data_IF_782567956422
#
_entry.id   IF_782567956422
#
_cell.length_a   1.000
_cell.length_b   1.000
_cell.length_c   1.000
_cell.angle_alpha   90.00
_cell.angle_beta   90.00
_cell.angle_gamma   90.00
#
_symmetry.space_group_name_H-M   'P 1'
#
loop_
_entity.id
_entity.type
_entity.pdbx_description
1 polymer ?
#
# COMPACT_ATOMS: atom_id res chain seq x y z
N UNK A 1 6.65 56.72 28.69
CA UNK A 1 5.44 56.40 27.45
C UNK A 1 6.06 54.44 28.01
N UNK A 2 5.27 54.27 28.57
CA UNK A 2 4.16 53.46 28.71
C UNK A 2 4.19 52.14 27.91
N UNK A 3 4.20 50.76 27.89
CA UNK A 3 3.73 49.70 28.52
C UNK A 3 4.97 48.17 28.60
N UNK A 4 4.90 47.17 29.08
CA UNK A 4 4.49 46.50 30.28
C UNK A 4 3.21 45.92 29.94
N UNK A 5 3.34 44.83 30.20
CA UNK A 5 3.09 43.56 30.56
C UNK A 5 3.11 41.53 29.66
N UNK A 6 3.91 41.02 30.31
CA UNK A 6 3.33 40.16 31.31
C UNK A 6 2.53 38.85 30.99
N UNK A 7 3.11 37.85 31.45
CA UNK A 7 2.57 36.60 32.04
C UNK A 7 3.52 35.46 31.56
N UNK A 8 3.78 35.26 32.54
CA UNK A 8 4.23 33.66 33.51
C UNK A 8 2.82 33.55 34.10
N UNK A 9 2.88 32.14 34.58
CA UNK A 9 2.33 31.28 35.00
C UNK A 9 1.72 30.53 35.18
N UNK A 10 1.21 28.86 35.20
CA UNK A 10 0.77 28.08 35.49
C UNK A 10 -0.69 27.47 34.88
N UNK A 11 -0.54 26.26 34.58
CA UNK A 11 -1.17 24.91 34.36
C UNK A 11 -0.40 23.79 34.85
N UNK A 12 -0.53 23.31 35.91
CA UNK A 12 0.48 21.87 36.22
C UNK A 12 -1.04 21.24 35.99
N UNK A 13 -0.58 19.96 35.51
CA UNK A 13 -1.33 18.67 35.78
C UNK A 13 -2.61 18.11 34.93
N UNK A 14 -1.97 17.06 34.26
CA UNK A 14 -3.02 15.64 33.90
C UNK A 14 -3.17 15.62 32.34
N UNK A 15 -2.32 14.13 31.74
CA UNK A 15 -3.06 13.40 30.79
C UNK A 15 -3.72 14.02 29.62
N UNK A 16 -2.99 14.07 28.45
CA UNK A 16 -2.54 13.02 27.94
C UNK A 16 -3.01 11.69 27.42
N UNK A 17 -3.93 12.22 25.86
CA UNK A 17 -3.89 11.43 24.76
C UNK A 17 -5.05 12.92 24.14
N UNK A 18 -4.85 12.45 22.83
CA UNK A 18 -6.38 12.96 22.19
C UNK A 18 -6.02 14.65 21.46
N UNK A 19 -5.18 14.69 20.88
CA UNK A 19 -5.05 15.35 19.16
C UNK A 19 -3.64 15.03 18.53
N UNK A 20 -4.47 14.44 17.63
CA UNK A 20 -3.76 14.25 16.26
C UNK A 20 -4.86 13.74 15.11
N UNK A 21 -5.87 14.89 15.30
CA UNK A 21 -6.49 14.68 14.16
C UNK A 21 -7.18 16.36 13.66
N UNK A 22 -6.60 17.33 13.97
CA UNK A 22 -7.11 18.80 13.85
C UNK A 22 -6.29 19.52 12.76
N UNK A 23 -4.67 19.27 12.93
CA UNK A 23 -4.16 19.90 11.87
C UNK A 23 -3.57 19.91 10.40
N UNK A 24 -4.39 18.69 9.62
CA UNK A 24 -4.54 18.79 8.36
C UNK A 24 -5.12 19.42 7.94
N UNK A 25 -6.15 20.18 8.15
CA UNK A 25 -7.20 20.30 7.24
C UNK A 25 -7.24 22.17 7.27
N UNK A 26 -5.93 22.80 7.75
CA UNK A 26 -5.53 24.34 7.84
C UNK A 26 -4.54 24.58 6.40
N UNK A 27 -4.29 23.83 5.34
CA UNK A 27 -3.58 24.44 4.79
C UNK A 27 -4.14 24.61 3.31
N UNK A 28 -5.83 24.59 2.89
CA UNK A 28 -6.42 24.43 1.92
C UNK A 28 -7.30 25.70 1.16
N UNK A 29 -6.42 26.68 2.16
CA UNK A 29 -6.87 28.61 1.20
C UNK A 29 -5.73 29.03 1.26
N UNK A 30 -4.96 29.29 0.45
CA UNK A 30 -3.95 30.08 -0.21
C UNK A 30 -3.54 29.67 -1.56
N UNK A 31 -4.91 29.48 -2.97
CA UNK A 31 -4.28 29.62 -4.00
C UNK A 31 -4.49 30.38 -4.31
N UNK A 32 -4.04 31.75 -4.67
CA UNK A 32 -4.94 33.02 -5.22
C UNK A 32 -4.77 32.97 -6.61
N UNK A 33 -5.26 33.40 -7.52
CA UNK A 33 -5.38 33.11 -8.77
C UNK A 33 -4.78 34.81 -9.32
N UNK A 34 -3.95 34.54 -10.06
CA UNK A 34 -3.16 35.84 -11.02
C UNK A 34 -2.82 35.14 -12.72
N UNK A 35 -3.95 35.51 -13.17
CA UNK A 35 -3.82 35.28 -15.00
C UNK A 35 -2.62 36.55 -15.48
N UNK A 36 -1.94 36.26 -16.11
CA UNK A 36 -1.28 37.21 -17.06
C UNK A 36 -0.22 36.54 -17.90
N UNK A 37 -0.61 35.90 -19.01
CA UNK A 37 0.00 35.89 -20.93
C UNK A 37 1.07 36.11 -20.51
N UNK A 38 1.63 36.21 -22.53
CA UNK A 38 1.70 34.73 -22.81
C UNK A 38 3.58 34.60 -23.69
N UNK A 39 4.00 33.54 -24.14
CA UNK A 39 5.19 33.83 -24.88
C UNK A 39 6.03 32.84 -25.03
N UNK A 40 5.91 31.48 -25.37
CA UNK A 40 7.04 30.51 -26.33
C UNK A 40 6.54 29.68 -26.83
N UNK A 41 7.03 30.17 -28.58
CA UNK A 41 7.21 29.60 -29.56
C UNK A 41 7.69 27.92 -29.21
N UNK A 42 6.89 26.99 -29.33
CA UNK A 42 8.18 25.90 -29.71
C UNK A 42 8.79 25.83 -31.06
N UNK A 43 10.31 26.14 -30.85
CA UNK A 43 11.12 25.95 -31.93
C UNK A 43 10.93 24.28 -32.44
N UNK A 44 10.03 24.08 -33.73
CA UNK A 44 10.52 22.93 -34.34
C UNK A 44 11.34 22.78 -35.12
N UNK A 45 12.50 22.27 -34.78
CA UNK A 45 13.63 21.85 -35.87
C UNK A 45 13.52 20.88 -36.45
N UNK A 46 13.18 21.47 -37.73
CA UNK A 46 13.13 20.90 -38.98
C UNK A 46 14.54 21.19 -39.84
N UNK A 47 15.86 20.34 -39.89
CA UNK A 47 16.65 20.38 -40.66
C UNK A 47 17.21 18.98 -40.80
N UNK A 48 16.66 18.53 -42.16
CA UNK A 48 17.94 18.65 -43.10
C UNK A 48 17.11 18.35 -44.79
N UNK A 49 16.55 19.42 -45.57
CA UNK A 49 16.48 18.42 -46.71
C UNK A 49 17.34 19.65 -47.38
N UNK A 50 17.44 19.76 -48.62
CA UNK A 50 18.23 20.42 -49.89
C UNK A 50 19.95 20.69 -49.45
N UNK A 51 20.52 19.90 -51.07
CA UNK A 51 21.14 20.97 -52.17
C UNK A 51 22.04 20.24 -52.06
N UNK A 52 22.47 19.46 -53.16
CA UNK A 52 23.78 19.20 -53.98
C UNK A 52 23.21 18.57 -55.33
N UNK A 53 23.00 19.19 -55.72
CA UNK A 53 23.63 19.16 -57.30
C UNK A 53 24.52 20.24 -58.14
N UNK A 54 25.67 19.91 -58.86
CA UNK A 54 25.72 19.17 -59.67
C UNK A 54 27.31 19.22 -59.43
N UNK A 55 27.87 17.80 -60.28
CA UNK A 55 29.17 17.69 -60.87
C UNK A 55 29.00 16.47 -61.68
N UNK A 56 28.49 16.74 -62.84
CA UNK A 56 28.64 16.21 -63.82
C UNK A 56 30.49 16.09 -64.53
N UNK A 57 31.07 15.46 -64.99
CA UNK A 57 32.23 15.10 -65.97
C UNK A 57 32.68 13.69 -65.58
N UNK A 58 32.18 12.40 -66.78
CA UNK A 58 33.09 11.74 -67.69
C UNK A 58 34.27 10.84 -66.44
N UNK A 59 33.67 9.77 -66.27
CA UNK A 59 34.92 8.60 -66.78
C UNK A 59 33.74 7.48 -66.89
N UNK A 60 34.18 6.41 -67.87
CA UNK A 60 33.47 5.56 -68.52
C UNK A 60 34.42 4.17 -67.74
N UNK A 61 33.26 3.72 -67.70
CA UNK A 61 33.17 2.09 -67.66
C UNK A 61 34.49 1.24 -66.99
N UNK A 62 34.32 0.57 -65.87
CA UNK A 62 34.93 -1.01 -65.37
C UNK A 62 33.95 -1.60 -64.30
N UNK A 63 33.16 -2.49 -63.89
CA UNK A 63 33.19 -3.13 -62.99
C UNK A 63 31.59 -4.04 -62.88
N UNK A 64 30.88 -4.21 -63.46
CA UNK A 64 30.10 -5.20 -64.02
C UNK A 64 29.82 -6.40 -63.51
N UNK A 65 30.43 -6.74 -62.32
CA UNK A 65 31.02 -8.26 -61.55
C UNK A 65 30.63 -7.95 -60.07
N UNK A 66 29.95 -6.84 -59.83
CA UNK A 66 29.97 -7.03 -57.69
C UNK A 66 28.44 -6.69 -57.21
N UNK A 67 26.97 -6.96 -57.80
CA UNK A 67 25.52 -6.96 -57.99
C UNK A 67 25.02 -7.94 -56.94
N UNK A 68 25.73 -9.35 -56.65
CA UNK A 68 25.60 -9.88 -55.24
C UNK A 68 26.06 -9.82 -54.12
N UNK A 69 26.28 -8.70 -53.76
CA UNK A 69 26.66 -8.24 -52.21
C UNK A 69 26.52 -7.93 -51.57
N UNK A 70 25.10 -6.55 -52.26
CA UNK A 70 24.32 -5.89 -51.46
C UNK A 70 23.00 -5.98 -51.11
N UNK A 71 22.65 -7.39 -51.41
CA UNK A 71 21.24 -7.65 -51.42
C UNK A 71 20.66 -8.70 -49.96
N UNK A 72 21.97 -8.46 -49.17
CA UNK A 72 21.89 -9.76 -47.79
C UNK A 72 21.90 -9.29 -46.49
N UNK A 73 21.53 -7.44 -46.34
CA UNK A 73 21.59 -6.08 -45.57
C UNK A 73 20.61 -5.96 -45.19
N UNK A 74 19.64 -6.42 -45.34
CA UNK A 74 18.05 -5.28 -45.43
C UNK A 74 17.14 -6.66 -44.40
N UNK A 75 18.11 -7.57 -43.18
CA UNK A 75 16.91 -7.87 -42.46
C UNK A 75 17.14 -7.78 -40.94
N UNK A 76 17.32 -6.62 -40.40
CA UNK A 76 17.69 -5.90 -38.89
C UNK A 76 16.14 -5.38 -38.38
N UNK A 77 15.93 -6.47 -37.83
CA UNK A 77 14.10 -7.04 -37.86
C UNK A 77 14.15 -5.58 -36.59
N UNK A 78 13.11 -4.86 -36.46
CA UNK A 78 12.45 -4.25 -35.81
C UNK A 78 11.78 -4.49 -34.32
N UNK A 79 12.98 -5.16 -33.40
CA UNK A 79 13.08 -5.14 -31.98
C UNK A 79 12.49 -4.08 -31.51
N UNK A 80 11.53 -3.44 -31.39
CA UNK A 80 10.61 -2.45 -30.49
C UNK A 80 11.42 -2.35 -29.43
N UNK A 81 11.75 -1.39 -28.54
CA UNK A 81 12.05 -1.44 -26.78
C UNK A 81 10.93 -2.05 -25.85
N UNK A 82 11.09 -3.44 -25.79
CA UNK A 82 10.55 -4.03 -24.72
C UNK A 82 10.23 -2.69 -23.69
N UNK A 83 8.59 -2.05 -23.43
CA UNK A 83 9.08 -1.02 -22.55
C UNK A 83 8.24 -2.20 -21.59
N UNK A 84 9.39 -1.80 -19.67
CA UNK A 84 9.19 -2.15 -18.90
C UNK A 84 8.10 -1.57 -18.50
N UNK A 85 6.91 -2.44 -17.98
CA UNK A 85 5.78 -2.49 -17.24
C UNK A 85 6.30 -1.62 -16.16
N UNK A 86 6.19 -0.26 -16.13
CA UNK A 86 6.20 1.08 -15.24
C UNK A 86 4.91 1.00 -14.39
N UNK A 87 5.17 0.47 -12.60
CA UNK A 87 4.58 0.58 -11.83
C UNK A 87 3.32 1.70 -11.58
N UNK A 88 2.18 1.66 -11.60
CA UNK A 88 0.93 2.22 -10.92
C UNK A 88 -0.17 1.37 -10.53
N UNK A 89 -0.57 2.30 -9.21
CA UNK A 89 -1.38 1.25 -9.00
C UNK A 89 -2.61 0.77 -9.78
N UNK A 90 -3.63 1.95 -10.32
CA UNK A 90 -4.63 1.48 -11.20
C UNK A 90 -3.73 1.47 -12.95
N UNK A 91 -2.80 0.66 -13.07
CA UNK A 91 -2.45 0.63 -13.91
C UNK A 91 -3.06 -0.92 -14.46
N UNK A 92 -3.56 -1.31 -15.88
CA UNK A 92 -3.93 -2.43 -16.53
C UNK A 92 -2.62 -2.99 -16.18
N UNK A 93 -2.29 -4.41 -16.02
CA UNK A 93 -1.06 -4.88 -16.24
C UNK A 93 -1.53 -7.18 -16.82
N UNK A 94 -0.87 -7.05 -17.23
CA UNK A 94 -1.43 -8.41 -17.67
C UNK A 94 -0.39 -9.41 -16.91
N UNK A 95 -0.86 -10.05 -16.17
CA UNK A 95 -0.74 -10.95 -15.44
C UNK A 95 -1.00 -12.30 -15.66
N UNK A 96 0.04 -13.53 -15.21
CA UNK A 96 0.05 -15.26 -15.16
C UNK A 96 1.03 -15.71 -13.95
N UNK A 97 0.74 -15.44 -13.07
CA UNK A 97 1.23 -15.93 -11.67
C UNK A 97 0.76 -17.45 -11.36
N UNK A 98 1.22 -18.89 -11.63
CA UNK A 98 0.35 -20.09 -10.95
C UNK A 98 0.39 -19.82 -9.37
N UNK A 99 -0.12 -21.03 -8.44
CA UNK A 99 -0.46 -20.69 -7.27
C UNK A 99 1.18 -21.82 -6.77
N UNK A 100 1.88 -21.03 -5.95
CA UNK A 100 3.48 -21.15 -5.73
C UNK A 100 3.69 -20.19 -4.06
N UNK A 101 4.41 -20.71 -3.64
CA UNK A 101 5.48 -20.12 -2.83
C UNK A 101 5.37 -18.74 -2.79
N UNK A 102 4.33 -17.95 -1.96
CA UNK A 102 4.44 -16.41 -1.95
C UNK A 102 5.52 -15.85 -1.96
N UNK A 103 6.74 -16.03 -1.46
CA UNK A 103 7.90 -15.26 -1.66
C UNK A 103 8.26 -15.28 -3.23
N UNK A 104 8.47 -16.38 -3.93
CA UNK A 104 8.30 -16.56 -5.26
C UNK A 104 7.38 -16.46 -6.37
N UNK A 105 5.79 -15.80 -6.12
CA UNK A 105 4.64 -15.55 -6.47
C UNK A 105 5.21 -13.51 -6.39
N UNK A 106 5.77 -13.17 -5.15
CA UNK A 106 5.71 -12.07 -5.05
C UNK A 106 6.59 -11.63 -6.18
N UNK A 107 8.06 -12.02 -6.33
CA UNK A 107 9.12 -11.81 -7.21
C UNK A 107 8.38 -12.25 -8.71
N UNK A 108 7.99 -13.08 -8.84
CA UNK A 108 7.13 -12.98 -10.48
C UNK A 108 6.41 -12.17 -10.60
N UNK A 109 5.59 -11.76 -9.78
CA UNK A 109 4.40 -10.41 -9.67
C UNK A 109 5.26 -9.30 -9.93
N UNK A 110 6.33 -8.79 -9.07
CA UNK A 110 7.27 -7.41 -9.24
C UNK A 110 7.81 -7.10 -10.23
N UNK A 111 7.87 -8.93 -11.03
CA UNK A 111 8.96 -8.84 -12.59
C UNK A 111 7.56 -8.56 -13.60
N UNK A 112 6.63 -9.14 -13.67
CA UNK A 112 5.01 -8.76 -14.87
C UNK A 112 4.40 -7.38 -14.60
N UNK A 113 4.66 -7.03 -12.83
CA UNK A 113 3.88 -5.98 -13.07
C UNK A 113 4.88 -4.57 -13.37
N UNK A 114 6.16 -4.66 -12.84
CA UNK A 114 7.05 -3.57 -12.44
C UNK A 114 7.15 -2.88 -11.04
N UNK A 115 6.11 -3.27 -10.63
CA UNK A 115 6.42 -2.73 -8.98
C UNK A 115 7.29 -3.51 -7.85
N UNK A 116 7.39 -2.62 -6.84
CA UNK A 116 8.65 -3.13 -5.94
C UNK A 116 7.76 -3.74 -4.79
N UNK A 117 7.76 -4.58 -4.53
CA UNK A 117 7.03 -5.63 -3.41
C UNK A 117 8.54 -5.25 -2.33
N UNK A 118 7.46 -5.41 -1.19
CA UNK A 118 8.75 -5.83 0.43
C UNK A 118 7.78 -6.83 1.27
N UNK A 119 8.19 -7.71 1.32
CA UNK A 119 7.89 -8.56 2.28
C UNK A 119 8.48 -8.95 3.94
N UNK A 120 7.66 -8.48 4.71
CA UNK A 120 7.74 -8.05 6.07
C UNK A 120 8.79 -9.54 6.97
N UNK A 121 10.15 -9.27 7.02
CA UNK A 121 11.25 -10.25 7.41
C UNK A 121 10.60 -11.19 8.77
N UNK A 122 9.40 -10.73 9.51
CA UNK A 122 8.72 -11.52 10.63
C UNK A 122 8.09 -12.80 9.74
N UNK A 123 7.63 -12.47 8.47
CA UNK A 123 7.06 -13.51 7.89
C UNK A 123 8.19 -14.99 7.44
N UNK A 124 8.67 -15.69 8.30
CA UNK A 124 9.21 -16.83 8.27
C UNK A 124 8.57 -17.94 7.53
N UNK A 125 7.54 -18.54 7.70
CA UNK A 125 6.81 -19.72 7.02
C UNK A 125 5.91 -19.17 6.11
N UNK A 126 6.25 -18.17 5.06
CA UNK A 126 5.03 -17.50 4.45
C UNK A 126 4.32 -18.40 3.69
N UNK A 127 3.16 -18.21 3.63
CA UNK A 127 1.87 -19.29 2.62
C UNK A 127 2.27 -19.49 1.45
N UNK A 128 1.32 -20.20 1.07
CA UNK A 128 0.69 -20.62 -0.50
C UNK A 128 0.14 -19.36 -1.01
N UNK A 129 0.66 -19.04 -2.34
CA UNK A 129 -0.04 -17.51 -3.53
C UNK A 129 -1.84 -18.70 -3.83
N UNK A 130 -2.17 -17.82 -4.29
CA UNK A 130 -3.31 -18.35 -5.12
C UNK A 130 -2.74 -18.28 -6.61
N UNK A 131 -3.66 -18.50 -7.56
CA UNK A 131 -3.23 -18.71 -8.99
C UNK A 131 -3.85 -16.92 -9.32
N UNK A 132 -2.99 -15.69 -10.24
CA UNK A 132 -3.63 -15.26 -10.57
C UNK A 132 -3.43 -14.92 -12.11
N UNK A 133 -4.44 -14.84 -12.67
CA UNK A 133 -4.23 -14.89 -14.43
C UNK A 133 -5.21 -13.48 -15.17
N UNK A 134 -4.99 -12.55 -16.39
CA UNK A 134 -5.73 -12.25 -16.57
C UNK A 134 -5.43 -11.05 -17.07
N UNK A 135 -6.09 -9.62 -16.99
CA UNK A 135 -5.82 -8.67 -17.42
C UNK A 135 -6.23 -7.79 -16.27
N UNK A 136 -5.65 -7.04 -15.00
CA UNK A 136 -5.88 -6.23 -13.99
C UNK A 136 -5.21 -5.04 -13.87
N UNK A 137 -5.64 -4.56 -12.78
CA UNK A 137 -4.38 -3.50 -11.89
C UNK A 137 -3.93 -4.10 -11.12
N UNK A 138 -2.90 -3.48 -10.94
CA UNK A 138 -1.74 -3.69 -10.05
C UNK A 138 -2.50 -3.94 -8.81
N UNK A 139 -3.41 -3.22 -8.26
CA UNK A 139 -3.29 -3.53 -6.87
C UNK A 139 -4.48 -4.98 -6.68
N UNK A 140 -5.28 -4.70 -7.47
CA UNK A 140 -6.62 -5.80 -7.74
C UNK A 140 -5.45 -7.31 -7.62
N UNK A 141 -4.38 -6.97 -8.67
CA UNK A 141 -3.60 -8.35 -8.76
C UNK A 141 -2.77 -9.23 -7.50
N UNK A 142 -2.17 -8.07 -6.80
CA UNK A 142 -1.40 -8.06 -6.01
C UNK A 142 -2.69 -8.73 -4.77
N UNK A 143 -3.76 -8.31 -4.39
CA UNK A 143 -5.02 -8.78 -3.52
C UNK A 143 -5.33 -10.04 -4.12
N UNK A 144 -5.23 -9.98 -5.24
CA UNK A 144 -5.83 -11.85 -5.51
C UNK A 144 -4.52 -12.39 -5.41
N UNK A 145 -3.62 -12.21 -5.31
CA UNK A 145 -2.81 -13.10 -5.15
C UNK A 145 -2.55 -13.42 -3.72
N UNK A 146 -2.73 -12.61 -2.63
CA UNK A 146 -2.41 -12.74 -1.16
C UNK A 146 -3.97 -12.90 -0.52
N UNK A 147 -5.10 -13.28 -1.26
CA UNK A 147 -6.34 -14.03 -1.05
C UNK A 147 -5.87 -15.01 -0.33
N UNK A 148 -6.51 -15.38 1.21
CA UNK A 148 -6.97 -16.86 1.66
C UNK A 148 -5.36 -16.98 2.44
N UNK A 149 -3.88 -15.56 2.00
CA UNK A 149 -3.05 -16.19 2.98
C UNK A 149 -3.07 -15.53 3.70
N UNK A 150 -3.92 -14.97 5.06
CA UNK A 150 -3.62 -13.97 5.91
C UNK A 150 -2.87 -13.26 5.93
N UNK A 151 -2.08 -12.53 4.55
CA UNK A 151 -1.10 -11.46 4.52
C UNK A 151 -2.03 -10.36 4.02
N UNK A 152 -1.28 -8.78 4.10
CA UNK A 152 -1.91 -7.89 3.68
C UNK A 152 -0.99 -6.86 2.94
N UNK A 153 -1.62 -6.61 1.98
CA UNK A 153 -0.98 -5.59 1.19
C UNK A 153 -1.45 -4.11 1.06
N UNK A 154 -0.35 -2.90 1.14
CA UNK A 154 -0.11 -1.80 1.55
C UNK A 154 0.69 -1.09 0.61
N UNK A 155 -0.26 -0.25 -0.19
CA UNK A 155 0.64 0.83 -1.63
C UNK A 155 1.28 1.97 -0.04
N UNK A 156 2.96 2.07 -0.28
CA UNK A 156 3.28 3.01 0.33
C UNK A 156 4.08 3.68 -0.63
N UNK A 157 4.65 5.19 -0.06
CA UNK A 157 5.60 5.93 -0.78
C UNK A 157 6.66 5.73 -0.44
N UNK A 158 7.66 5.05 -0.89
CA UNK A 158 9.63 5.06 0.01
C UNK A 158 9.75 6.42 -1.11
N UNK A 159 10.96 6.89 -0.12
CA UNK A 159 11.63 8.23 -0.09
C UNK A 159 13.25 7.93 -0.31
N UNK A 160 13.29 6.54 -0.41
CA UNK A 160 15.13 6.39 -0.04
C UNK A 160 15.74 6.80 -1.19
N UNK A 161 15.14 7.05 -2.50
CA UNK A 161 15.66 7.50 -3.95
C UNK A 161 15.86 8.89 -3.97
N UNK A 162 15.94 9.39 -3.06
CA UNK A 162 16.21 10.90 -3.30
C UNK A 162 14.88 11.89 -3.64
N UNK A 163 14.06 11.96 -2.59
CA UNK A 163 12.65 12.37 -2.40
C UNK A 163 11.96 12.52 -3.52
N UNK A 164 12.20 11.57 -4.54
CA UNK A 164 11.10 11.11 -5.27
C UNK A 164 10.34 9.83 -4.73
N UNK A 165 9.03 9.78 -4.65
CA UNK A 165 8.06 9.03 -4.40
C UNK A 165 7.99 7.65 -5.23
N UNK A 166 8.40 6.62 -4.43
CA UNK A 166 8.57 5.41 -5.40
C UNK A 166 7.57 4.26 -4.89
N UNK A 167 6.67 3.96 -5.53
CA UNK A 167 5.44 3.34 -5.13
C UNK A 167 6.01 1.68 -4.63
N UNK A 168 5.60 1.13 -3.05
CA UNK A 168 6.22 -0.03 -2.92
C UNK A 168 5.22 -0.51 -2.31
N UNK A 169 5.10 -1.99 -2.58
CA UNK A 169 4.07 -2.68 -1.73
C UNK A 169 4.68 -3.34 -0.91
N UNK A 170 3.93 -2.85 0.30
CA UNK A 170 4.58 -3.71 1.84
C UNK A 170 3.56 -5.21 1.92
N UNK A 171 3.95 -5.76 2.36
CA UNK A 171 3.04 -7.13 2.62
C UNK A 171 3.76 -7.63 3.74
N UNK A 172 2.72 -7.53 5.21
CA UNK A 172 2.62 -7.98 6.40
C UNK A 172 1.45 -8.70 6.61
N UNK A 173 1.28 -8.95 7.72
CA UNK A 173 0.41 -9.53 8.76
C UNK A 173 -0.58 -8.67 10.26
N UNK A 174 0.53 -7.19 9.51
CA UNK A 174 0.42 -6.32 10.98
C UNK A 174 -0.99 -5.90 11.47
N UNK A 175 -2.13 -5.78 10.36
CA UNK A 175 -3.48 -5.95 10.95
C UNK A 175 -4.25 -7.07 12.01
N UNK A 176 -3.81 -8.51 10.77
CA UNK A 176 -4.23 -9.39 11.63
C UNK A 176 -3.53 -9.37 13.07
N UNK A 177 -1.93 -9.41 13.12
CA UNK A 177 -1.94 -9.63 14.52
C UNK A 177 -2.13 -8.64 15.60
N UNK A 178 -1.98 -7.64 15.39
CA UNK A 178 -2.97 -6.58 16.10
C UNK A 178 -3.91 -6.63 16.42
N UNK A 179 -5.17 -7.10 15.96
CA UNK A 179 -6.20 -7.61 16.32
C UNK A 179 -5.95 -8.96 17.01
N UNK A 180 -5.45 -9.76 16.41
CA UNK A 180 -5.06 -11.06 17.34
C UNK A 180 -4.85 -11.30 18.55
N UNK A 181 -3.50 -10.38 18.85
CA UNK A 181 -2.93 -9.76 20.10
C UNK A 181 -3.90 -9.65 20.71
N UNK A 182 -5.16 -8.17 20.65
CA UNK A 182 -6.03 -7.64 21.58
C UNK A 182 -7.07 -8.65 21.95
N UNK A 183 -7.71 -9.50 20.98
CA UNK A 183 -8.49 -10.62 20.87
C UNK A 183 -8.02 -11.75 21.70
N UNK A 184 -6.99 -12.71 22.23
CA UNK A 184 -6.12 -13.00 23.03
C UNK A 184 -6.40 -12.24 24.41
N UNK A 185 -5.73 -11.19 24.61
CA UNK A 185 -5.66 -10.46 26.06
C UNK A 185 -7.10 -10.31 26.54
N UNK A 186 -8.51 -10.29 25.66
CA UNK A 186 -10.13 -9.91 26.07
C UNK A 186 -10.40 -11.00 26.40
N UNK A 187 -9.54 -12.58 25.86
CA UNK A 187 -10.03 -13.39 26.39
C UNK A 187 -9.49 -14.07 27.23
N UNK A 188 -8.38 -14.06 28.08
CA UNK A 188 -7.35 -13.77 28.38
C UNK A 188 -8.12 -13.08 29.93
N UNK A 189 -8.34 -12.30 29.80
CA UNK A 189 -9.40 -11.00 30.84
C UNK A 189 -10.74 -12.13 31.09
N UNK A 190 -11.25 -12.22 30.33
CA UNK A 190 -12.69 -12.89 30.29
C UNK A 190 -11.97 -14.09 31.10
N UNK A 191 -11.30 -15.25 31.15
CA UNK A 191 -11.36 -16.34 31.65
C UNK A 191 -11.14 -16.23 33.28
N UNK A 192 -9.85 -14.89 33.35
CA UNK A 192 -9.60 -14.28 34.62
C UNK A 192 -10.78 -13.93 35.89
N UNK A 193 -11.92 -13.35 34.61
CA UNK A 193 -12.99 -13.05 35.66
C UNK A 193 -14.50 -14.30 35.75
N UNK A 194 -13.81 -15.15 35.09
CA UNK A 194 -14.97 -16.14 35.03
C UNK A 194 -14.88 -17.31 36.26
N UNK A 195 -13.73 -17.52 37.07
CA UNK A 195 -13.67 -17.56 38.24
C UNK A 195 -14.19 -16.61 39.46
N UNK A 196 -14.63 -15.59 39.36
CA UNK A 196 -14.59 -14.78 40.55
C UNK A 196 -15.99 -14.96 41.06
N UNK A 197 -16.50 -15.28 42.04
CA UNK A 197 -17.94 -15.65 42.49
C UNK A 197 -18.69 -14.25 42.50
N UNK A 198 -18.65 -13.10 42.31
CA UNK A 198 -19.55 -12.15 42.07
C UNK A 198 -19.38 -11.41 40.57
N UNK A 199 -19.25 -12.33 39.90
CA UNK A 199 -18.99 -11.61 38.53
C UNK A 199 -20.37 -12.47 37.16
N UNK A 200 -20.86 -11.30 36.88
CA UNK A 200 -21.93 -11.52 35.75
C UNK A 200 -21.70 -12.26 34.85
N UNK A 201 -21.85 -13.85 34.93
CA UNK A 201 -21.42 -15.28 34.12
C UNK A 201 -21.95 -14.79 32.58
N UNK A 202 -23.07 -14.46 32.87
CA UNK A 202 -24.08 -13.75 31.01
C UNK A 202 -23.78 -12.97 30.39
N UNK A 203 -23.18 -11.85 31.42
CA UNK A 203 -22.31 -10.67 30.55
C UNK A 203 -20.83 -11.06 30.12
N UNK A 204 -20.04 -11.47 31.13
CA UNK A 204 -18.77 -12.37 30.34
C UNK A 204 -19.33 -13.41 29.53
N UNK A 205 -19.87 -13.96 28.68
CA UNK A 205 -20.20 -15.07 28.07
C UNK A 205 -20.64 -14.36 26.63
N UNK A 206 -21.25 -13.27 26.80
CA UNK A 206 -21.79 -12.17 25.74
C UNK A 206 -21.05 -11.56 25.15
N UNK A 207 -19.72 -11.07 26.07
CA UNK A 207 -17.92 -10.69 25.98
C UNK A 207 -17.61 -11.49 24.85
N UNK A 208 -17.40 -12.86 25.44
CA UNK A 208 -16.73 -13.93 24.89
C UNK A 208 -17.40 -13.91 23.16
N UNK A 209 -18.43 -13.67 23.57
CA UNK A 209 -19.28 -13.94 21.82
C UNK A 209 -18.85 -12.73 20.72
N UNK A 210 -18.91 -11.98 21.36
CA UNK A 210 -18.45 -10.28 20.47
C UNK A 210 -16.83 -10.46 20.14
N UNK A 211 -16.33 -10.90 21.00
CA UNK A 211 -14.83 -10.83 21.14
C UNK A 211 -14.51 -12.00 20.01
N UNK A 212 -15.12 -13.29 20.09
CA UNK A 212 -14.75 -14.03 19.01
C UNK A 212 -15.47 -13.90 17.29
N UNK A 213 -16.22 -12.96 17.11
CA UNK A 213 -16.98 -12.14 16.01
C UNK A 213 -16.14 -11.25 15.66
N UNK A 214 -15.37 -10.57 16.76
CA UNK A 214 -14.83 -9.68 16.02
C UNK A 214 -13.42 -10.19 15.42
N UNK A 215 -12.73 -11.18 16.02
CA UNK A 215 -11.44 -11.87 15.84
C UNK A 215 -11.94 -12.68 14.01
N UNK A 216 -13.15 -13.51 14.10
CA UNK A 216 -14.01 -14.31 12.92
C UNK A 216 -13.76 -13.33 11.60
N UNK A 217 -14.80 -12.11 11.83
CA UNK A 217 -14.96 -10.90 10.94
C UNK A 217 -13.48 -10.59 10.07
N UNK A 218 -13.02 -9.86 11.13
CA UNK A 218 -11.50 -9.82 10.80
C UNK A 218 -10.54 -10.46 10.27
N UNK A 219 -10.16 -11.79 10.36
CA UNK A 219 -9.36 -12.39 9.74
C UNK A 219 -10.22 -12.73 8.16
N UNK A 220 -11.68 -13.15 8.55
CA UNK A 220 -12.09 -13.35 7.11
C UNK A 220 -12.26 -12.20 5.98
N UNK A 221 -11.94 -10.75 6.65
CA UNK A 221 -12.08 -10.08 5.92
C UNK A 221 -10.57 -9.89 5.21
N UNK A 222 -9.76 -9.58 6.28
CA UNK A 222 -8.13 -10.19 5.69
C UNK A 222 -7.79 -11.38 4.88
N UNK A 223 -8.30 -12.42 5.06
CA UNK A 223 -8.35 -13.20 3.90
C UNK A 223 -8.99 -12.77 2.46
N UNK A 224 -9.75 -12.40 2.55
CA UNK A 224 -10.91 -12.08 1.54
C UNK A 224 -10.26 -11.09 0.63
N UNK A 225 -10.04 -9.61 1.03
CA UNK A 225 -9.25 -8.35 0.51
C UNK A 225 -7.78 -8.35 0.52
N UNK A 226 -7.14 -8.78 1.33
CA UNK A 226 -5.91 -8.78 2.01
C UNK A 226 -5.39 -7.61 2.06
N UNK A 227 -6.45 -6.69 2.63
CA UNK A 227 -6.64 -5.69 3.65
C UNK A 227 -7.80 -5.29 4.29
N UNK A 228 -7.33 -4.80 5.40
CA UNK A 228 -8.76 -4.06 6.45
C UNK A 228 -9.36 -3.13 5.63
N UNK A 229 -10.79 -2.83 5.20
CA UNK A 229 -11.10 -1.85 5.04
C UNK A 229 -11.36 -0.77 6.18
N UNK A 230 -11.33 0.51 5.86
CA UNK A 230 -11.27 1.13 7.17
C UNK A 230 -12.44 1.03 7.95
N UNK A 231 -13.79 0.62 7.53
CA UNK A 231 -15.08 1.09 7.55
C UNK A 231 -15.34 -0.39 9.14
N UNK A 232 -14.64 -1.84 8.48
CA UNK A 232 -14.66 -2.93 9.33
C UNK A 232 -13.44 -3.15 10.69
N UNK A 233 -12.47 -1.98 10.28
CA UNK A 233 -11.04 -1.42 11.02
C UNK A 233 -12.06 -0.60 12.34
N UNK A 234 -12.60 0.24 11.89
CA UNK A 234 -13.33 1.29 12.79
C UNK A 234 -14.39 0.18 13.36
N UNK A 235 -15.45 -0.55 13.27
CA UNK A 235 -16.12 -1.26 13.79
C UNK A 235 -15.43 -2.54 14.95
N UNK A 236 -14.18 -2.58 14.37
CA UNK A 236 -13.65 -3.92 15.15
C UNK A 236 -13.26 -3.43 16.20
N UNK A 237 -12.44 -2.09 16.20
CA UNK A 237 -11.83 -1.12 17.30
C UNK A 237 -13.17 -0.72 18.31
N UNK A 238 -14.01 -0.22 17.77
CA UNK A 238 -15.15 0.12 19.00
C UNK A 238 -15.64 -1.11 19.40
N UNK A 239 -15.84 -2.27 19.26
CA UNK A 239 -16.66 -3.45 19.74
C UNK A 239 -15.24 -3.80 20.76
N UNK A 240 -14.51 -3.64 20.19
CA UNK A 240 -13.47 -4.37 21.59
C UNK A 240 -12.99 -3.47 22.31
N UNK A 241 -13.15 -1.93 22.05
CA UNK A 241 -12.89 -0.85 23.18
C UNK A 241 -14.14 -0.77 24.07
N UNK A 242 -15.27 -1.54 23.71
CA UNK A 242 -16.82 -1.60 24.54
C UNK A 242 -16.55 -2.71 25.17
N UNK A 243 -15.88 -3.85 24.78
CA UNK A 243 -15.84 -5.16 25.41
C UNK A 243 -14.38 -4.52 26.88
N UNK A 244 -13.47 -4.03 26.50
CA UNK A 244 -12.27 -3.88 27.52
C UNK A 244 -12.92 -2.89 28.66
N UNK A 245 -13.55 -1.43 28.23
CA UNK A 245 -14.21 -1.25 29.22
C UNK A 245 -15.34 -1.93 30.18
N UNK A 246 -15.84 -2.96 29.71
CA UNK A 246 -16.94 -3.57 30.51
C UNK A 246 -16.49 -4.33 31.13
N UNK A 247 -15.03 -5.07 31.00
CA UNK A 247 -14.05 -5.89 31.87
C UNK A 247 -13.60 -5.05 33.16
N UNK A 248 -13.00 -3.78 32.34
CA UNK A 248 -12.22 -3.18 33.43
C UNK A 248 -13.24 -2.54 34.86
N UNK A 249 -14.78 -2.60 34.45
CA UNK A 249 -15.50 -2.10 35.09
C UNK A 249 -16.01 -3.49 36.14
N UNK A 250 -15.76 -4.34 35.48
CA UNK A 250 -16.78 -5.30 36.47
C UNK A 250 -15.54 -6.41 37.02
N UNK A 251 -13.90 -6.19 36.63
CA UNK A 251 -12.76 -6.24 37.58
C UNK A 251 -12.59 -5.38 39.01
N UNK A 252 -13.32 -4.01 38.66
CA UNK A 252 -13.36 -3.30 39.61
C UNK A 252 -14.15 -3.44 40.86
N UNK A 253 -15.19 -3.91 40.19
CA UNK A 253 -17.16 -4.65 40.77
C UNK A 253 -16.31 -5.51 41.66
N UNK A 254 -15.64 -6.30 41.34
CA UNK A 254 -14.95 -7.70 42.18
C UNK A 254 -13.91 -7.52 43.17
N UNK A 255 -13.07 -6.84 43.00
CA UNK A 255 -12.53 -6.08 43.83
C UNK A 255 -13.25 -5.39 45.02
N UNK A 256 -14.13 -4.73 44.65
CA UNK A 256 -15.02 -3.79 45.83
C UNK A 256 -15.55 -4.42 46.48
N UNK A 257 -16.35 -5.62 46.14
CA UNK A 257 -16.67 -6.62 46.38
C UNK A 257 -16.14 -8.07 47.88
N UNK A 258 -14.83 -7.86 47.63
CA UNK A 258 -13.94 -8.83 48.35
C UNK A 258 -13.53 -7.36 49.94
N UNK A 259 -13.98 -6.19 49.54
CA UNK A 259 -13.79 -5.37 50.82
C UNK A 259 -14.87 -5.23 52.05
#
# INVERSE_FOLDING_TARGET
MNQSASCSENLRGFDGEVRLAQDAQRERHAFDVDCCAPGMRVVAVRLVDATLQLFFSENFMIYKKRAHLLLSLLLIGAAGPAAANECGLDKPVRVDIPAQMIGSALKEWSRQTGCVVRLDPKITNPPRSQPVQGTLNTQESIYSLLAGAGLEATPTNDYSAGNVATLVFVVDDEQGRYFGERTERIESQITALEHKKKTDKRKLAAYRKKNLHVANTVSAEINRQSHLDAGTRITAVDQLNHIETGLKKMKAQAVASRR
#
